data_IF_853498307259
#
_entry.id   IF_853498307259
#
_cell.length_a   1.000
_cell.length_b   1.000
_cell.length_c   1.000
_cell.angle_alpha   90.00
_cell.angle_beta   90.00
_cell.angle_gamma   90.00
#
_symmetry.space_group_name_H-M   'P 1'
#
loop_
_entity.id
_entity.type
_entity.pdbx_description
1 polymer ?
#
# COMPACT_ATOMS: atom_id res chain seq x y z
N UNK A 1 -5.17 -4.47 -58.41
CA UNK A 1 -3.90 -4.69 -58.82
C UNK A 1 -3.80 -5.96 -57.72
N UNK A 2 -3.89 -5.95 -56.48
CA UNK A 2 -3.96 -7.14 -55.23
C UNK A 2 -5.04 -8.16 -55.56
N UNK A 3 -6.05 -7.57 -55.44
CA UNK A 3 -7.56 -8.86 -56.20
C UNK A 3 -7.38 -9.31 -57.54
N UNK A 4 -6.47 -8.88 -58.48
CA UNK A 4 -5.99 -9.21 -59.66
C UNK A 4 -4.94 -10.35 -59.16
N UNK A 5 -4.20 -10.17 -58.56
CA UNK A 5 -2.79 -11.53 -58.08
C UNK A 5 -3.97 -12.46 -57.59
N UNK A 6 -4.38 -12.31 -56.85
CA UNK A 6 -5.14 -13.25 -55.83
C UNK A 6 -6.57 -14.46 -56.83
N UNK A 7 -6.87 -13.65 -57.95
CA UNK A 7 -7.50 -14.41 -58.76
C UNK A 7 -7.09 -15.03 -60.03
N UNK A 8 -5.50 -15.14 -59.74
CA UNK A 8 -4.57 -16.03 -60.95
C UNK A 8 -4.10 -16.98 -60.35
N UNK A 9 -4.54 -18.38 -61.27
CA UNK A 9 -4.08 -19.72 -60.88
C UNK A 9 -2.89 -20.01 -61.22
N UNK A 10 -1.90 -19.13 -61.04
CA UNK A 10 -0.63 -19.63 -61.66
C UNK A 10 0.73 -18.83 -61.04
N UNK A 11 -0.30 -17.71 -60.35
CA UNK A 11 0.94 -16.91 -59.17
C UNK A 11 -0.15 -16.69 -58.02
N UNK A 12 -0.09 -16.95 -56.90
CA UNK A 12 -0.71 -16.64 -55.83
C UNK A 12 -0.32 -15.77 -55.09
N UNK A 13 -0.72 -15.50 -53.81
CA UNK A 13 -0.62 -14.81 -52.66
C UNK A 13 0.88 -15.17 -52.33
N UNK A 14 0.99 -16.49 -52.09
CA UNK A 14 1.88 -17.22 -51.25
C UNK A 14 3.30 -17.38 -51.92
N UNK A 15 3.05 -16.80 -53.32
CA UNK A 15 4.14 -16.54 -53.92
C UNK A 15 5.22 -15.06 -54.35
N UNK A 16 4.70 -14.60 -53.19
CA UNK A 16 4.86 -13.19 -53.61
C UNK A 16 6.39 -13.29 -52.26
N UNK A 17 7.51 -12.24 -53.57
CA UNK A 17 8.60 -12.33 -52.56
C UNK A 17 8.43 -11.57 -51.39
N UNK A 18 9.31 -12.05 -50.15
CA UNK A 18 9.22 -10.83 -49.18
C UNK A 18 9.63 -9.47 -49.53
N UNK A 19 10.52 -9.26 -50.13
CA UNK A 19 11.00 -8.00 -50.20
C UNK A 19 9.44 -6.95 -51.41
N UNK A 20 8.77 -7.22 -52.13
CA UNK A 20 8.00 -6.72 -52.26
C UNK A 20 6.77 -6.33 -51.62
N UNK A 21 6.43 -7.42 -50.84
CA UNK A 21 5.64 -7.46 -49.51
C UNK A 21 5.67 -6.42 -48.86
N UNK A 22 7.10 -6.04 -48.04
CA UNK A 22 8.08 -5.56 -47.01
C UNK A 22 7.70 -4.28 -48.04
N UNK A 23 8.12 -3.76 -49.40
CA UNK A 23 7.80 -2.56 -50.28
C UNK A 23 6.45 -2.01 -49.76
N UNK A 24 5.61 -2.92 -50.53
CA UNK A 24 3.87 -2.58 -50.36
C UNK A 24 3.48 -2.30 -49.08
N UNK A 25 3.76 -3.30 -47.92
CA UNK A 25 3.19 -2.82 -46.45
C UNK A 25 4.07 -1.54 -46.18
N UNK A 26 5.60 -1.51 -47.00
CA UNK A 26 5.54 0.31 -46.28
C UNK A 26 5.03 1.31 -46.59
N UNK A 27 4.44 1.31 -48.29
CA UNK A 27 4.06 2.39 -49.02
C UNK A 27 2.56 2.70 -48.00
N UNK A 28 1.85 1.41 -47.17
CA UNK A 28 0.45 1.58 -47.86
C UNK A 28 0.61 2.54 -45.65
N UNK A 29 1.58 1.96 -45.18
CA UNK A 29 1.89 2.60 -43.88
C UNK A 29 2.31 3.89 -44.14
N UNK A 30 2.82 4.56 -44.57
CA UNK A 30 3.23 5.78 -45.40
C UNK A 30 2.09 6.79 -45.48
N UNK A 31 1.70 6.24 -46.20
CA UNK A 31 0.06 6.83 -46.94
C UNK A 31 -0.68 7.09 -45.25
N UNK A 32 -0.61 6.27 -44.67
CA UNK A 32 -1.72 6.71 -43.36
C UNK A 32 -3.52 6.27 -43.95
N UNK A 33 -3.69 5.93 -45.00
CA UNK A 33 -4.72 5.92 -45.18
C UNK A 33 -5.62 4.95 -44.55
N UNK A 34 -6.85 5.09 -43.90
CA UNK A 34 -7.81 4.16 -43.57
C UNK A 34 -8.06 2.86 -44.24
N UNK A 35 -8.58 2.91 -45.66
CA UNK A 35 -9.03 1.64 -46.38
C UNK A 35 -7.55 0.98 -46.90
N UNK A 36 -6.40 1.22 -46.78
CA UNK A 36 -5.04 0.69 -46.94
C UNK A 36 -4.76 -0.19 -45.80
N UNK A 37 -5.60 0.31 -44.28
CA UNK A 37 -5.57 -1.24 -43.03
C UNK A 37 -6.14 -2.04 -43.69
N UNK A 38 -7.05 -2.40 -44.19
CA UNK A 38 -8.15 -3.39 -44.55
C UNK A 38 -7.19 -4.14 -45.74
N UNK A 39 -6.63 -3.42 -46.99
CA UNK A 39 -5.90 -4.03 -48.14
C UNK A 39 -4.82 -4.82 -47.22
N UNK A 40 -4.07 -3.99 -45.99
CA UNK A 40 -2.85 -4.31 -45.37
C UNK A 40 -2.77 -6.08 -44.48
N UNK A 41 -4.65 -5.36 -43.76
CA UNK A 41 -4.77 -6.90 -43.09
C UNK A 41 -4.65 -7.95 -44.01
N UNK A 42 -5.34 -8.40 -45.00
CA UNK A 42 -5.13 -9.02 -46.62
C UNK A 42 -3.82 -9.71 -46.91
N UNK A 43 -3.01 -8.54 -47.05
CA UNK A 43 -2.01 -8.93 -47.41
C UNK A 43 -1.27 -9.82 -46.12
N UNK A 44 -0.95 -9.53 -45.07
CA UNK A 44 -0.61 -9.87 -44.24
C UNK A 44 -1.30 -11.44 -43.57
N UNK A 45 -2.51 -11.63 -43.95
CA UNK A 45 -3.24 -13.05 -43.92
C UNK A 45 -2.67 -14.00 -45.04
N UNK A 46 -2.95 -13.19 -46.40
CA UNK A 46 -2.43 -14.19 -47.18
C UNK A 46 -0.97 -14.54 -47.55
N UNK A 47 0.11 -13.53 -47.08
CA UNK A 47 1.45 -13.80 -47.13
C UNK A 47 2.24 -14.79 -45.46
N UNK A 48 1.05 -14.84 -44.82
CA UNK A 48 1.29 -15.58 -43.25
C UNK A 48 2.31 -17.20 -43.39
N UNK A 49 3.06 -17.35 -45.15
CA UNK A 49 3.59 -18.52 -45.12
C UNK A 49 5.24 -18.35 -44.43
N UNK A 50 5.21 -16.56 -44.39
CA UNK A 50 6.62 -15.86 -43.83
C UNK A 50 6.39 -16.22 -42.64
N UNK A 51 6.50 -16.51 -41.42
CA UNK A 51 6.40 -16.16 -40.28
C UNK A 51 7.06 -14.96 -39.76
N UNK A 52 8.12 -14.62 -40.47
CA UNK A 52 8.81 -13.13 -40.25
C UNK A 52 8.13 -11.72 -40.63
N UNK A 53 7.28 -12.10 -41.37
CA UNK A 53 6.65 -10.63 -41.95
C UNK A 53 5.27 -10.52 -41.18
N UNK A 54 4.22 -11.27 -40.41
CA UNK A 54 3.36 -10.89 -39.43
C UNK A 54 4.11 -10.40 -38.16
N UNK A 55 5.24 -10.43 -38.03
CA UNK A 55 5.78 -10.69 -36.96
C UNK A 55 6.38 -9.22 -36.81
N UNK A 56 6.67 -8.26 -38.07
CA UNK A 56 7.56 -7.01 -38.61
C UNK A 56 6.64 -6.23 -38.55
N UNK A 57 5.73 -6.33 -39.38
CA UNK A 57 4.79 -5.69 -40.05
C UNK A 57 3.59 -5.23 -38.97
N UNK A 58 3.05 -6.25 -38.20
CA UNK A 58 1.06 -6.48 -37.71
C UNK A 58 1.64 -5.53 -36.47
N UNK A 59 2.24 -5.43 -35.62
CA UNK A 59 1.98 -4.43 -34.59
C UNK A 59 2.49 -2.62 -35.51
N UNK A 60 3.23 -2.61 -35.84
CA UNK A 60 2.99 -1.31 -37.14
C UNK A 60 1.54 -0.88 -37.08
N UNK A 61 0.81 -1.61 -38.19
CA UNK A 61 -0.32 -1.60 -38.50
C UNK A 61 -1.38 -1.34 -37.50
N UNK A 62 -1.39 -2.03 -36.35
CA UNK A 62 -2.26 -2.39 -35.34
C UNK A 62 -1.94 -0.67 -34.53
N UNK A 63 -0.86 -0.25 -34.23
CA UNK A 63 -0.43 0.87 -33.85
C UNK A 63 -1.06 1.89 -34.18
N UNK A 64 -0.64 1.77 -35.72
CA UNK A 64 -1.61 2.90 -36.68
C UNK A 64 -3.19 3.01 -36.49
N UNK A 65 -4.11 1.53 -36.40
CA UNK A 65 -5.21 1.71 -36.16
C UNK A 65 -5.63 1.90 -35.12
N UNK A 66 -4.85 1.76 -33.93
CA UNK A 66 -5.45 2.69 -32.28
C UNK A 66 -4.72 3.79 -33.07
N UNK A 67 -4.12 4.67 -32.88
CA UNK A 67 -4.06 5.54 -33.50
C UNK A 67 -5.32 6.36 -34.15
N UNK A 68 -5.80 6.12 -35.25
CA UNK A 68 -6.98 6.76 -36.43
C UNK A 68 -8.21 6.38 -35.08
N UNK A 69 -8.01 5.17 -34.31
CA UNK A 69 -9.25 5.02 -33.46
C UNK A 69 -9.68 6.01 -32.71
N UNK A 70 -8.35 6.94 -31.88
CA UNK A 70 -8.49 7.97 -30.97
C UNK A 70 -8.95 9.55 -32.12
N UNK A 71 -8.69 8.96 -33.32
CA UNK A 71 -9.03 10.87 -34.19
C UNK A 71 -10.30 10.71 -34.37
N UNK A 72 -11.29 9.51 -34.33
CA UNK A 72 -12.50 9.70 -35.27
C UNK A 72 -13.26 8.74 -33.76
N UNK A 73 -14.26 9.64 -33.73
CA UNK A 73 -15.38 9.02 -33.04
C UNK A 73 -16.72 8.28 -33.74
N UNK A 74 -16.45 7.45 -34.97
CA UNK A 74 -17.25 7.31 -35.77
C UNK A 74 -16.59 5.78 -36.76
N UNK A 75 -17.41 4.61 -36.33
CA UNK A 75 -17.60 3.64 -36.65
C UNK A 75 -16.26 2.96 -37.23
N UNK A 76 -15.12 2.67 -36.46
CA UNK A 76 -14.34 1.73 -36.89
C UNK A 76 -14.70 0.63 -36.77
N UNK A 77 -13.96 -0.68 -37.86
CA UNK A 77 -14.51 -1.98 -37.46
C UNK A 77 -14.15 -2.48 -36.21
N UNK A 78 -14.63 -2.56 -35.13
CA UNK A 78 -14.24 -3.62 -33.84
C UNK A 78 -13.27 -4.37 -33.42
N UNK A 79 -13.56 -5.10 -35.05
CA UNK A 79 -12.53 -6.30 -35.43
C UNK A 79 -11.89 -6.23 -36.56
N UNK A 80 -11.09 -5.01 -36.72
CA UNK A 80 -9.86 -5.41 -37.00
C UNK A 80 -8.81 -6.14 -37.07
N UNK A 81 -8.77 -6.13 -35.48
CA UNK A 81 -7.74 -7.03 -34.17
C UNK A 81 -7.81 -8.38 -35.03
N UNK A 82 -9.07 -8.95 -35.50
CA UNK A 82 -9.41 -10.34 -34.83
C UNK A 82 -8.73 -10.93 -36.12
N UNK A 83 -8.12 -12.46 -36.00
CA UNK A 83 -7.04 -12.86 -36.57
C UNK A 83 -6.11 -13.03 -37.47
N UNK A 84 -5.41 -11.46 -37.10
CA UNK A 84 -4.19 -11.21 -37.34
C UNK A 84 -3.26 -10.97 -36.09
N UNK A 85 -3.85 -11.26 -35.38
CA UNK A 85 -2.68 -11.40 -33.63
C UNK A 85 -2.79 -12.64 -33.39
N UNK A 86 -1.49 -12.92 -33.18
CA UNK A 86 -1.02 -13.58 -32.28
C UNK A 86 -0.20 -13.99 -30.97
N UNK A 87 0.04 -14.43 -30.22
CA UNK A 87 0.11 -14.37 -28.35
C UNK A 87 1.85 -13.62 -28.92
N UNK A 88 2.78 -13.52 -29.11
CA UNK A 88 4.28 -13.29 -29.82
C UNK A 88 3.50 -11.40 -30.37
N UNK A 89 2.94 -11.13 -31.46
CA UNK A 89 2.62 -9.96 -31.48
C UNK A 89 1.67 -9.30 -30.62
N UNK A 90 0.94 -9.71 -29.92
CA UNK A 90 0.11 -8.98 -28.33
C UNK A 90 1.26 -8.70 -27.19
N UNK A 91 1.87 -9.45 -27.05
CA UNK A 91 3.08 -9.08 -26.27
C UNK A 91 4.19 -8.01 -27.39
N UNK A 92 4.40 -7.53 -28.26
CA UNK A 92 5.07 -7.00 -29.08
C UNK A 92 4.72 -5.53 -29.05
N UNK A 93 3.28 -5.83 -29.36
CA UNK A 93 2.20 -4.25 -29.05
C UNK A 93 2.48 -4.16 -27.89
N UNK A 94 1.91 -4.38 -26.77
CA UNK A 94 2.30 -3.81 -25.46
C UNK A 94 3.31 -3.49 -24.69
N UNK A 95 4.37 -3.75 -25.57
CA UNK A 95 5.86 -3.60 -25.10
C UNK A 95 6.29 -2.71 -25.52
N UNK A 96 6.20 -1.72 -27.04
CA UNK A 96 5.59 -0.50 -28.06
C UNK A 96 5.20 0.47 -27.54
N UNK A 97 3.59 -0.07 -26.82
CA UNK A 97 3.03 1.05 -26.59
C UNK A 97 3.37 1.70 -25.19
N UNK A 98 3.78 1.15 -24.33
CA UNK A 98 4.62 1.06 -22.97
C UNK A 98 5.58 1.82 -23.30
N UNK A 99 6.49 1.20 -23.98
CA UNK A 99 8.37 2.22 -24.23
C UNK A 99 7.90 3.45 -24.83
N UNK A 100 7.28 3.65 -25.56
CA UNK A 100 6.66 4.48 -26.20
C UNK A 100 5.75 5.84 -25.33
N UNK A 101 5.10 5.16 -24.47
CA UNK A 101 4.84 5.95 -23.26
C UNK A 101 3.36 6.16 -23.31
N UNK A 102 2.95 5.68 -24.18
CA UNK A 102 1.37 5.53 -25.35
C UNK A 102 0.44 5.54 -23.89
N UNK A 103 -0.03 6.30 -22.87
CA UNK A 103 -1.32 5.10 -21.67
C UNK A 103 -2.42 5.64 -22.28
N UNK A 104 -3.08 6.43 -23.02
CA UNK A 104 -4.27 6.19 -23.94
C UNK A 104 -4.34 5.35 -24.86
N UNK A 105 -3.56 4.80 -25.61
CA UNK A 105 -3.38 3.61 -26.26
C UNK A 105 -3.75 2.58 -25.84
N UNK A 106 -2.74 2.61 -24.33
CA UNK A 106 -2.80 1.12 -23.89
C UNK A 106 -4.46 0.95 -23.34
N UNK A 107 -5.11 1.83 -22.53
CA UNK A 107 -6.83 1.70 -22.32
C UNK A 107 -7.50 1.40 -23.70
N UNK A 108 -7.26 1.92 -24.79
CA UNK A 108 -8.22 1.27 -26.04
C UNK A 108 -7.77 -0.03 -26.12
N UNK A 109 -6.29 -0.52 -26.68
CA UNK A 109 -6.20 -1.57 -26.19
C UNK A 109 -6.40 -2.77 -25.37
N UNK A 110 -6.57 -2.75 -24.47
CA UNK A 110 -7.00 -3.10 -23.22
C UNK A 110 -8.21 -3.76 -23.56
N UNK A 111 -9.23 -3.05 -24.16
CA UNK A 111 -10.49 -3.01 -23.87
C UNK A 111 -10.43 -3.98 -25.66
N UNK A 112 -9.62 -3.47 -26.84
CA UNK A 112 -9.70 -4.57 -27.83
C UNK A 112 -9.24 -6.03 -27.22
N UNK A 113 -8.15 -6.22 -26.43
CA UNK A 113 -8.02 -7.55 -25.62
C UNK A 113 -9.20 -8.25 -25.24
N UNK A 114 -9.36 -7.36 -24.45
CA UNK A 114 -11.05 -8.20 -23.74
C UNK A 114 -11.92 -8.83 -24.95
N UNK A 115 -12.23 -7.67 -26.13
CA UNK A 115 -13.35 -8.31 -26.76
C UNK A 115 -12.65 -9.60 -27.95
N UNK A 116 -11.66 -10.09 -27.49
CA UNK A 116 -11.25 -11.44 -28.23
C UNK A 116 -12.21 -12.56 -28.55
N UNK A 117 -11.90 -13.24 -29.39
CA UNK A 117 -13.04 -14.59 -29.76
C UNK A 117 -11.74 -15.75 -29.36
N UNK A 118 -10.83 -15.47 -29.60
CA UNK A 118 -9.63 -16.21 -29.53
C UNK A 118 -8.75 -16.31 -28.44
N UNK A 119 -9.14 -15.74 -27.54
CA UNK A 119 -8.74 -15.27 -25.53
C UNK A 119 -8.23 -16.52 -25.30
N UNK A 120 -8.78 -17.58 -25.03
CA UNK A 120 -8.66 -18.72 -24.60
C UNK A 120 -7.40 -19.86 -24.60
N UNK A 121 -7.85 -19.95 -26.43
CA UNK A 121 -5.97 -20.44 -27.00
C UNK A 121 -4.72 -19.43 -26.98
N UNK A 122 -5.31 -18.36 -26.97
CA UNK A 122 -3.59 -17.48 -26.78
C UNK A 122 -3.07 -17.52 -25.66
N UNK A 123 -3.82 -17.14 -24.42
CA UNK A 123 -3.49 -17.53 -23.09
C UNK A 123 -2.76 -18.94 -22.42
N UNK A 124 -3.06 -19.86 -23.53
CA UNK A 124 -1.99 -21.31 -23.30
C UNK A 124 -1.09 -21.63 -23.78
N UNK A 125 -0.75 -20.32 -24.74
CA UNK A 125 0.75 -20.61 -25.71
C UNK A 125 2.03 -20.72 -24.77
N UNK A 126 2.83 -21.33 -25.34
CA UNK A 126 4.44 -21.54 -24.48
C UNK A 126 5.12 -20.39 -24.65
N UNK A 127 4.52 -19.19 -25.04
CA UNK A 127 5.34 -17.91 -25.46
C UNK A 127 5.16 -16.83 -23.83
N UNK A 128 4.63 -17.34 -23.12
CA UNK A 128 3.89 -16.34 -21.94
C UNK A 128 5.53 -16.87 -21.15
N UNK A 129 5.73 -18.52 -21.27
CA UNK A 129 6.68 -18.55 -19.65
C UNK A 129 8.07 -18.81 -20.57
N UNK A 130 8.44 -18.51 -22.00
CA UNK A 130 9.42 -18.59 -22.80
C UNK A 130 10.41 -16.75 -22.55
N UNK A 131 10.97 -17.02 -21.42
CA UNK A 131 12.26 -15.31 -21.08
C UNK A 131 12.83 -16.37 -21.81
N UNK A 132 13.18 -16.50 -23.39
CA UNK A 132 14.15 -16.69 -23.46
C UNK A 132 16.05 -16.40 -22.99
N UNK A 133 16.84 -17.54 -22.77
CA UNK A 133 17.59 -17.10 -22.70
C UNK A 133 18.85 -16.50 -23.83
N UNK A 134 20.02 -15.71 -23.72
CA UNK A 134 20.40 -14.78 -25.05
C UNK A 134 20.85 -15.66 -26.10
N UNK A 135 19.56 -16.36 -26.40
CA UNK A 135 20.41 -16.46 -28.36
C UNK A 135 20.00 -15.61 -29.34
N UNK A 136 20.20 -14.54 -29.25
CA UNK A 136 20.77 -13.90 -30.70
C UNK A 136 19.39 -12.68 -30.94
N UNK A 137 18.93 -11.94 -30.20
CA UNK A 137 18.35 -10.73 -30.78
C UNK A 137 17.41 -10.59 -29.40
N UNK A 138 17.54 -10.36 -28.42
CA UNK A 138 16.87 -9.69 -26.92
C UNK A 138 16.38 -8.24 -27.40
N UNK A 139 15.29 -7.91 -28.30
CA UNK A 139 15.21 -6.62 -28.73
C UNK A 139 14.19 -5.82 -27.88
N UNK A 140 13.74 -6.29 -26.87
CA UNK A 140 13.41 -5.20 -25.69
C UNK A 140 13.50 -4.95 -25.34
N UNK A 141 13.72 -3.83 -25.30
CA UNK A 141 14.22 -1.94 -24.66
C UNK A 141 13.99 -2.19 -23.17
N UNK A 142 13.43 -3.22 -22.21
CA UNK A 142 12.61 -3.08 -20.91
C UNK A 142 13.46 -4.50 -20.16
N UNK A 143 14.01 -3.60 -18.78
CA UNK A 143 14.50 -5.33 -17.75
C UNK A 143 13.25 -6.31 -17.92
N UNK A 144 13.86 -6.94 -17.83
CA UNK A 144 13.38 -8.46 -17.55
C UNK A 144 11.76 -8.22 -16.09
N UNK A 145 12.58 -7.63 -15.65
CA UNK A 145 11.51 -7.03 -14.18
C UNK A 145 9.81 -6.84 -15.17
N UNK A 146 9.90 -5.83 -16.05
CA UNK A 146 9.09 -5.28 -16.64
C UNK A 146 7.98 -6.08 -17.70
N UNK A 147 9.14 -6.76 -18.58
CA UNK A 147 8.74 -7.44 -19.35
C UNK A 147 7.51 -8.95 -18.73
N UNK A 148 8.14 -9.56 -17.20
CA UNK A 148 7.35 -9.95 -16.67
C UNK A 148 5.93 -9.59 -16.37
N UNK A 149 5.62 -8.41 -15.95
CA UNK A 149 4.49 -7.56 -15.29
C UNK A 149 3.71 -7.09 -16.36
N UNK A 150 4.39 -7.50 -17.98
CA UNK A 150 3.33 -6.74 -18.90
C UNK A 150 2.50 -8.19 -19.34
N UNK A 151 3.57 -8.98 -19.13
CA UNK A 151 2.96 -10.71 -19.34
C UNK A 151 1.53 -11.19 -18.74
N UNK A 152 1.99 -10.60 -17.54
CA UNK A 152 0.96 -10.83 -16.20
C UNK A 152 -0.32 -10.21 -16.43
N UNK A 153 -0.17 -8.48 -16.78
CA UNK A 153 -1.01 -8.00 -17.31
C UNK A 153 -1.96 -8.63 -18.67
N UNK A 154 -1.09 -8.81 -19.74
CA UNK A 154 -1.84 -9.38 -20.99
C UNK A 154 -2.84 -10.64 -20.65
N UNK A 155 -2.03 -11.52 -20.03
CA UNK A 155 -2.65 -12.78 -19.16
C UNK A 155 -4.25 -12.50 -19.14
N UNK A 156 -3.72 -11.55 -17.47
CA UNK A 156 -5.24 -11.10 -17.19
C UNK A 156 -6.23 -10.72 -18.04
N UNK A 157 -6.07 -9.32 -18.90
CA UNK A 157 -6.87 -9.04 -19.75
C UNK A 157 -7.58 -9.89 -20.77
N UNK A 158 -6.67 -11.21 -21.40
CA UNK A 158 -7.38 -12.44 -22.05
C UNK A 158 -8.27 -13.10 -21.58
N UNK A 159 -7.15 -13.39 -20.09
CA UNK A 159 -8.26 -14.27 -19.16
C UNK A 159 -9.73 -13.85 -18.19
N UNK A 160 -9.71 -12.30 -18.80
CA UNK A 160 -11.03 -12.20 -18.07
C UNK A 160 -12.22 -11.97 -19.01
N UNK A 161 -12.25 -12.35 -19.69
CA UNK A 161 -13.28 -12.74 -21.20
C UNK A 161 -13.84 -13.66 -21.27
N UNK A 162 -13.31 -14.81 -20.23
CA UNK A 162 -13.65 -16.85 -20.32
C UNK A 162 -15.19 -15.85 -19.16
N UNK A 163 -16.57 -16.26 -20.22
CA UNK A 163 -18.05 -15.88 -19.58
C UNK A 163 -17.97 -17.02 -18.45
N UNK A 164 -17.92 -16.35 -17.14
CA UNK A 164 -18.26 -16.99 -16.26
C UNK A 164 -19.33 -17.41 -15.85
N UNK A 165 -19.32 -19.05 -16.32
CA UNK A 165 -20.89 -20.30 -16.41
C UNK A 165 -21.21 -20.12 -14.92
N UNK A 166 -22.01 -19.65 -13.90
CA UNK A 166 -22.17 -20.20 -12.64
C UNK A 166 -21.34 -20.49 -11.76
N UNK A 167 -21.96 -19.48 -11.05
CA UNK A 167 -21.50 -19.31 -9.33
C UNK A 167 -20.06 -19.32 -8.45
N UNK A 168 -20.31 -18.48 -7.27
CA UNK A 168 -19.23 -17.28 -7.24
C UNK A 168 -18.24 -18.28 -6.45
N UNK A 169 -17.92 -19.29 -6.61
CA UNK A 169 -16.84 -20.32 -6.25
C UNK A 169 -15.54 -20.07 -7.53
N UNK A 170 -14.98 -19.24 -7.70
CA UNK A 170 -14.06 -19.01 -8.56
C UNK A 170 -13.16 -20.60 -8.69
N UNK A 171 -13.87 -21.43 -10.08
CA UNK A 171 -12.56 -22.18 -9.75
C UNK A 171 -11.45 -21.91 -10.84
N UNK A 172 -10.07 -22.56 -10.55
CA UNK A 172 -8.87 -22.15 -11.42
C UNK A 172 -9.25 -21.98 -13.19
N UNK A 173 -8.73 -20.67 -13.42
CA UNK A 173 -9.06 -20.60 -14.81
C UNK A 173 -7.72 -21.25 -15.43
N UNK A 174 -7.81 -21.35 -16.83
CA UNK A 174 -6.66 -21.94 -17.35
C UNK A 174 -5.65 -21.02 -17.32
N UNK A 175 -5.28 -20.10 -17.12
CA UNK A 175 -4.30 -19.14 -17.59
C UNK A 175 -3.65 -18.75 -15.92
N UNK A 176 -4.07 -19.22 -14.95
CA UNK A 176 -3.68 -19.41 -13.58
C UNK A 176 -2.31 -19.92 -12.99
N UNK A 177 -2.20 -21.16 -13.84
CA UNK A 177 -0.77 -21.96 -13.35
C UNK A 177 0.14 -21.43 -14.13
N UNK A 178 0.15 -20.35 -15.34
CA UNK A 178 1.15 -19.72 -15.84
C UNK A 178 1.52 -18.37 -15.06
N UNK A 179 0.47 -17.71 -14.79
CA UNK A 179 0.51 -16.45 -14.16
C UNK A 179 1.34 -16.79 -12.87
N UNK A 180 0.58 -18.16 -12.09
CA UNK A 180 1.45 -18.66 -11.07
C UNK A 180 3.30 -18.55 -11.18
N UNK A 181 3.22 -19.26 -12.49
CA UNK A 181 4.70 -19.55 -12.50
C UNK A 181 5.45 -18.12 -12.70
N UNK A 182 4.59 -17.24 -13.50
CA UNK A 182 5.66 -16.11 -14.04
C UNK A 182 5.16 -15.02 -13.03
N UNK A 183 5.06 -14.95 -11.26
CA UNK A 183 4.65 -14.61 -10.30
C UNK A 183 5.95 -15.35 -9.15
N UNK A 184 6.23 -16.34 -9.70
CA UNK A 184 6.95 -17.17 -8.78
C UNK A 184 8.67 -16.63 -9.62
N UNK A 185 8.61 -16.70 -11.26
CA UNK A 185 9.75 -15.83 -11.66
C UNK A 185 10.40 -14.53 -11.84
N UNK A 186 9.13 -13.63 -11.76
CA UNK A 186 9.35 -12.46 -11.29
C UNK A 186 10.24 -12.96 -9.56
N UNK A 187 9.70 -13.47 -8.52
CA UNK A 187 10.38 -12.89 -7.19
C UNK A 187 11.70 -14.08 -7.31
N UNK A 188 11.89 -14.79 -8.32
CA UNK A 188 13.40 -15.33 -8.16
C UNK A 188 14.54 -14.28 -9.17
N UNK A 189 13.97 -13.27 -9.76
CA UNK A 189 14.40 -12.33 -10.75
C UNK A 189 14.89 -11.21 -9.90
N UNK A 190 14.24 -10.75 -8.55
CA UNK A 190 13.89 -9.70 -7.86
C UNK A 190 15.80 -9.04 -8.02
N UNK A 191 15.76 -7.68 -7.93
CA UNK A 191 16.99 -7.32 -7.36
C UNK A 191 17.21 -6.70 -6.17
N UNK A 192 16.23 -6.17 -5.76
CA UNK A 192 15.84 -6.03 -4.54
C UNK A 192 15.14 -6.52 -3.09
N UNK A 193 16.16 -7.47 -2.22
CA UNK A 193 15.75 -8.45 -1.31
C UNK A 193 14.81 -7.69 -0.40
N UNK A 194 15.13 -6.80 -0.03
CA UNK A 194 15.11 -5.44 1.11
C UNK A 194 13.44 -5.26 0.87
N UNK A 195 12.74 -4.95 -0.46
CA UNK A 195 11.49 -5.12 -0.62
C UNK A 195 10.63 -5.96 -0.89
N UNK A 196 9.10 -5.86 0.05
CA UNK A 196 8.54 -6.49 -0.13
C UNK A 196 8.31 -7.00 -1.74
N UNK A 197 7.70 -8.61 -2.07
CA UNK A 197 7.20 -8.69 -3.40
C UNK A 197 5.89 -7.80 -3.92
N UNK A 198 5.07 -7.32 -3.03
CA UNK A 198 4.21 -6.59 -3.30
C UNK A 198 4.55 -5.06 -3.49
N UNK A 199 5.48 -4.62 -3.05
CA UNK A 199 5.85 -3.37 -2.93
C UNK A 199 6.83 -3.22 -4.18
N UNK A 200 7.57 -4.35 -4.36
CA UNK A 200 8.25 -4.64 -5.73
C UNK A 200 6.78 -4.36 -7.29
N UNK A 201 6.26 -5.29 -6.99
CA UNK A 201 5.57 -5.57 -8.12
C UNK A 201 4.72 -3.59 -8.05
N UNK A 202 3.64 -3.28 -7.11
CA UNK A 202 3.10 -2.13 -7.14
C UNK A 202 4.09 -0.86 -7.90
N UNK A 203 5.85 -0.97 -7.25
CA UNK A 203 6.48 0.03 -8.09
C UNK A 203 6.48 -0.34 -9.36
N UNK A 204 6.64 -1.55 -9.93
CA UNK A 204 7.13 -1.78 -11.69
C UNK A 204 5.68 -1.91 -11.85
N UNK A 205 4.24 -1.45 -11.37
CA UNK A 205 3.15 -1.48 -12.16
C UNK A 205 3.09 0.38 -12.66
N UNK A 206 3.49 0.97 -11.97
CA UNK A 206 3.31 2.17 -11.71
C UNK A 206 4.84 2.89 -12.15
N UNK A 207 5.72 2.03 -12.34
CA UNK A 207 6.73 2.35 -13.18
C UNK A 207 6.27 2.20 -15.08
N UNK A 208 5.81 1.11 -15.61
CA UNK A 208 5.21 0.88 -16.64
C UNK A 208 3.52 1.84 -16.80
N UNK A 209 3.43 2.59 -16.39
CA UNK A 209 1.98 3.31 -16.43
C UNK A 209 1.06 2.09 -16.95
N UNK A 210 0.77 1.56 -16.88
CA UNK A 210 -0.15 0.50 -17.41
C UNK A 210 -1.04 0.39 -16.68
N UNK A 211 -2.28 0.83 -17.71
CA UNK A 211 -4.32 0.89 -17.05
C UNK A 211 -4.55 -0.33 -15.98
N UNK A 212 -4.95 0.19 -15.08
CA UNK A 212 -5.70 -0.78 -13.43
C UNK A 212 -5.93 -2.11 -14.53
N UNK A 213 -5.57 -3.22 -13.59
CA UNK A 213 -6.15 -4.29 -14.29
C UNK A 213 -6.74 -5.28 -13.14
N UNK A 214 -6.38 -5.00 -11.65
CA UNK A 214 -6.22 -5.51 -10.27
C UNK A 214 -4.93 -6.72 -10.16
N UNK A 215 -3.91 -6.36 -10.96
CA UNK A 215 -2.67 -7.80 -10.23
C UNK A 215 -2.30 -8.06 -9.22
N UNK A 216 -2.51 -6.42 -8.02
CA UNK A 216 -2.39 -6.89 -7.12
C UNK A 216 -3.00 -8.14 -6.37
N UNK A 217 -4.44 -7.71 -6.67
CA UNK A 217 -4.90 -8.31 -6.28
C UNK A 217 -4.82 -10.13 -6.65
N UNK A 218 -5.05 -10.31 -7.75
CA UNK A 218 -4.86 -11.54 -8.40
C UNK A 218 -3.14 -11.95 -7.71
N UNK A 219 -2.38 -11.36 -7.47
CA UNK A 219 -1.21 -11.87 -6.66
C UNK A 219 -2.04 -12.46 -5.53
N UNK A 220 -2.65 -11.99 -4.50
CA UNK A 220 -2.86 -11.76 -3.52
C UNK A 220 -4.00 -13.69 -3.08
N UNK A 221 -4.94 -13.09 -4.05
CA UNK A 221 -5.54 -14.70 -4.41
C UNK A 221 -4.98 -15.71 -4.55
N UNK A 222 -4.06 -15.82 -5.54
CA UNK A 222 -3.08 -17.39 -6.26
C UNK A 222 -2.52 -17.57 -5.18
N UNK A 223 -1.59 -16.85 -4.51
CA UNK A 223 -0.58 -16.77 -3.35
C UNK A 223 -1.30 -16.89 -2.04
N UNK A 224 -2.48 -16.77 -1.56
CA UNK A 224 -2.74 -16.64 -0.22
C UNK A 224 -3.78 -18.12 0.28
N UNK A 225 -4.27 -18.48 -1.47
CA UNK A 225 -4.98 -19.21 -1.51
C UNK A 225 -6.72 -19.27 -0.32
N UNK A 226 -6.86 -17.95 -0.14
CA UNK A 226 -7.67 -17.28 1.21
C UNK A 226 -8.66 -16.12 0.14
N UNK A 227 -9.51 -16.18 -0.03
CA UNK A 227 -10.64 -14.97 -0.41
C UNK A 227 -10.13 -14.22 0.63
N UNK A 228 -9.58 -13.10 -0.14
CA UNK A 228 -10.00 -11.63 0.45
C UNK A 228 -11.08 -10.85 1.14
N UNK A 229 -10.75 -9.92 2.10
CA UNK A 229 -12.10 -9.47 2.43
C UNK A 229 -12.14 -8.53 1.63
N UNK A 230 -13.89 -7.53 1.56
CA UNK A 230 -14.14 -6.91 0.71
C UNK A 230 -13.35 -5.61 0.91
N UNK A 231 -12.61 -4.93 1.74
CA UNK A 231 -11.58 -4.13 2.59
C UNK A 231 -9.98 -4.02 1.38
N UNK A 232 -9.72 -5.44 1.93
CA UNK A 232 -8.78 -5.66 1.14
C UNK A 232 -8.56 -5.98 -0.39
N UNK A 233 -9.58 -5.65 -1.29
CA UNK A 233 -9.96 -5.55 -2.47
C UNK A 233 -9.77 -4.35 -2.61
N UNK A 234 -10.76 -3.78 -2.07
CA UNK A 234 -11.00 -2.03 -2.09
C UNK A 234 -9.44 -1.44 -1.71
N UNK A 235 -8.86 -1.59 -0.85
CA UNK A 235 -7.23 -1.19 -0.49
C UNK A 235 -6.32 -1.31 -1.55
N UNK A 236 -6.44 -2.54 -2.44
CA UNK A 236 -5.31 -2.91 -3.26
C UNK A 236 -5.74 -2.32 -4.71
N UNK A 237 -6.89 -2.05 -5.00
CA UNK A 237 -7.41 -1.41 -6.08
C UNK A 237 -7.09 0.06 -6.18
N UNK A 238 -6.62 0.70 -4.77
CA UNK A 238 -6.21 2.08 -4.94
C UNK A 238 -5.00 2.12 -5.07
N UNK A 239 -3.98 0.78 -4.41
CA UNK A 239 -2.83 0.93 -4.33
C UNK A 239 -2.12 0.89 -5.95
N UNK A 240 -2.84 0.24 -6.88
CA UNK A 240 -2.54 -0.20 -7.85
C UNK A 240 -3.30 0.99 -8.92
N UNK A 241 -4.38 1.74 -8.97
CA UNK A 241 -4.85 2.92 -9.61
C UNK A 241 -4.04 4.50 -9.46
N UNK A 242 -3.63 4.18 -8.49
CA UNK A 242 -3.09 5.62 -7.82
C UNK A 242 -1.82 4.93 -7.21
N UNK A 243 -0.53 6.14 -7.28
CA UNK A 243 0.27 6.42 -6.50
C UNK A 243 0.20 6.15 -5.13
N UNK A 244 0.80 5.36 -4.01
CA UNK A 244 0.65 4.88 -2.67
C UNK A 244 0.83 6.56 -2.00
N UNK A 245 -0.26 6.37 -1.19
CA UNK A 245 -0.20 7.72 -0.20
C UNK A 245 -0.57 6.30 1.29
N UNK A 246 0.60 5.64 1.57
CA UNK A 246 0.82 5.02 2.63
C UNK A 246 0.49 5.97 4.04
N UNK A 247 0.67 7.07 3.93
CA UNK A 247 -0.11 8.43 5.29
C UNK A 247 -1.35 8.07 5.12
N UNK A 248 -1.79 8.37 4.71
CA UNK A 248 -3.44 8.18 4.51
C UNK A 248 -4.19 6.54 4.89
N UNK A 249 -3.67 5.97 4.49
CA UNK A 249 -3.82 4.52 4.69
C UNK A 249 -3.55 3.58 5.86
N UNK A 250 -2.72 4.77 6.65
CA UNK A 250 -2.08 4.41 8.09
C UNK A 250 -3.25 5.21 8.82
N UNK A 251 -3.50 5.99 8.09
CA UNK A 251 -4.63 7.21 9.33
C UNK A 251 -6.20 6.07 9.81
N UNK A 252 -6.39 5.41 8.46
CA UNK A 252 -7.80 4.16 8.51
C UNK A 252 -7.30 2.99 8.82
N UNK A 253 -7.71 2.38 10.41
CA UNK A 253 -7.88 1.66 10.54
C UNK A 253 -7.43 0.28 10.39
N UNK A 254 -9.03 0.10 9.37
CA UNK A 254 -9.67 -0.82 8.69
C UNK A 254 -9.06 -1.11 6.91
N UNK A 255 -8.31 0.03 6.58
CA UNK A 255 -7.03 0.27 5.19
C UNK A 255 -5.99 -0.34 5.67
N UNK A 256 -5.59 0.19 7.12
CA UNK A 256 -4.10 -0.61 7.71
C UNK A 256 -4.15 -2.06 8.09
N UNK A 257 -5.42 -2.18 8.89
CA UNK A 257 -5.29 -3.77 8.88
C UNK A 257 -5.28 -4.70 7.72
N UNK A 258 -5.65 -4.43 6.88
CA UNK A 258 -5.87 -4.97 5.26
C UNK A 258 -4.35 -4.97 4.61
N UNK A 259 -4.27 -3.95 4.65
CA UNK A 259 -2.66 -3.48 3.74
C UNK A 259 -1.64 -4.02 4.64
N UNK A 260 -1.39 -4.54 5.76
CA UNK A 260 -0.36 -4.65 6.49
C UNK A 260 0.33 -6.00 6.29
N UNK A 261 -0.47 -6.95 5.82
CA UNK A 261 0.27 -8.48 5.45
C UNK A 261 1.07 -7.92 4.49
N UNK A 262 0.97 -6.89 3.58
CA UNK A 262 1.49 -7.06 2.37
C UNK A 262 2.39 -6.14 2.03
N UNK A 263 2.52 -5.23 3.13
CA UNK A 263 3.16 -3.60 2.70
C UNK A 263 4.20 -3.57 4.34
N UNK A 264 3.98 -4.47 5.08
CA UNK A 264 4.74 -4.07 6.20
C UNK A 264 5.87 -3.35 6.31
N UNK A 265 7.19 -3.89 5.23
CA UNK A 265 8.58 -3.15 5.39
C UNK A 265 8.48 -1.74 4.65
N UNK A 266 7.04 -1.42 3.86
CA UNK A 266 6.60 -0.24 3.56
C UNK A 266 6.19 0.65 4.84
N UNK A 267 5.72 0.22 5.88
CA UNK A 267 4.56 0.93 6.32
C UNK A 267 5.86 0.95 7.72
N UNK A 268 7.03 0.17 8.23
CA UNK A 268 8.14 0.34 8.64
C UNK A 268 8.92 1.12 8.69
N UNK A 269 8.97 1.37 7.41
CA UNK A 269 10.24 2.41 6.83
C UNK A 269 9.41 4.11 6.52
N UNK A 270 8.65 3.74 6.80
CA UNK A 270 7.47 5.23 6.72
C UNK A 270 7.30 5.72 8.07
N UNK A 271 7.34 4.46 9.11
CA UNK A 271 7.19 4.83 10.28
C UNK A 271 8.38 5.43 11.01
N UNK A 272 9.89 4.47 11.13
CA UNK A 272 10.90 4.68 11.29
C UNK A 272 11.53 5.83 10.85
N UNK A 273 10.98 6.65 9.71
CA UNK A 273 11.38 8.05 9.20
C UNK A 273 10.88 8.95 9.97
N UNK A 274 9.82 8.82 10.93
CA UNK A 274 9.37 9.77 11.70
C UNK A 274 10.47 10.45 12.95
N UNK A 275 10.92 11.29 12.95
CA UNK A 275 11.20 11.79 14.26
C UNK A 275 10.50 11.90 15.54
N UNK A 276 10.23 10.82 16.23
CA UNK A 276 9.52 10.98 17.18
C UNK A 276 9.95 12.15 18.51
N UNK A 277 11.13 12.56 18.42
CA UNK A 277 11.94 13.41 19.61
C UNK A 277 12.40 14.91 19.21
N UNK A 278 11.46 15.09 17.77
CA UNK A 278 11.29 16.67 17.04
C UNK A 278 10.01 17.42 18.00
N UNK A 279 10.89 19.12 18.28
CA UNK A 279 9.60 19.11 18.76
C UNK A 279 8.30 19.72 18.39
N UNK A 280 8.55 19.86 17.00
CA UNK A 280 7.13 19.78 16.00
C UNK A 280 6.56 18.96 16.41
N UNK A 281 7.02 17.69 16.59
CA UNK A 281 6.54 16.18 16.65
C UNK A 281 5.80 16.21 17.92
N UNK A 282 6.32 16.83 19.02
CA UNK A 282 5.61 16.61 20.60
C UNK A 282 4.68 17.66 20.61
N UNK A 283 5.01 18.58 20.06
CA UNK A 283 3.47 19.55 20.52
C UNK A 283 2.44 19.12 19.13
N UNK A 284 2.78 18.68 18.63
CA UNK A 284 1.76 18.24 17.82
C UNK A 284 0.71 16.97 18.32
N UNK A 285 1.57 16.29 19.22
CA UNK A 285 1.38 14.77 19.96
C UNK A 285 0.46 15.56 21.17
N UNK A 286 0.80 17.11 21.78
CA UNK A 286 0.04 16.82 22.86
C UNK A 286 -1.02 17.71 22.34
N UNK A 287 -1.01 18.23 21.32
CA UNK A 287 -2.33 19.13 20.86
C UNK A 287 -3.45 17.69 20.51
N UNK A 288 -2.87 16.66 19.92
CA UNK A 288 -3.69 15.62 19.61
C UNK A 288 -4.48 14.97 20.83
N UNK A 289 -3.34 14.51 21.75
CA UNK A 289 -3.87 14.82 23.19
C UNK A 289 -5.04 15.13 23.73
N UNK A 290 -4.47 16.58 23.35
CA UNK A 290 -5.92 17.89 24.27
C UNK A 290 -7.24 17.94 23.72
N UNK A 291 -7.39 17.49 21.86
CA UNK A 291 -8.10 17.20 21.06
C UNK A 291 -9.20 16.25 21.65
N UNK A 292 -8.34 15.15 22.00
CA UNK A 292 -9.12 13.88 22.23
C UNK A 292 -10.23 12.90 21.57
N UNK A 293 -9.58 13.41 19.59
CA UNK A 293 -10.27 12.83 18.93
C UNK A 293 -9.82 11.21 18.71
N UNK A 294 -11.12 10.49 18.73
CA UNK A 294 -10.38 9.30 18.85
C UNK A 294 -9.83 8.61 17.86
N UNK A 295 -10.04 8.93 16.53
CA UNK A 295 -9.53 8.59 15.53
C UNK A 295 -8.21 9.05 15.76
N UNK A 296 -7.69 10.03 15.87
CA UNK A 296 -5.86 10.67 15.61
C UNK A 296 -5.45 9.94 17.11
N UNK A 297 -5.96 10.36 18.01
CA UNK A 297 -5.15 9.31 18.89
C UNK A 297 -5.20 7.86 19.08
N UNK A 298 -5.87 7.34 18.27
CA UNK A 298 -5.52 5.66 17.68
C UNK A 298 -4.19 5.42 16.68
N UNK A 299 -4.38 6.97 15.92
CA UNK A 299 -3.47 6.52 15.02
C UNK A 299 -1.80 7.27 15.61
N UNK A 300 -1.96 7.83 16.75
CA UNK A 300 -0.84 7.87 17.43
C UNK A 300 -0.16 6.76 17.91
N UNK A 301 -1.43 5.97 18.74
CA UNK A 301 -0.96 4.94 19.72
C UNK A 301 -0.26 3.92 18.47
N UNK A 302 -0.96 3.67 17.55
CA UNK A 302 -0.53 2.71 16.66
C UNK A 302 1.21 3.07 15.85
N UNK A 303 1.02 4.19 15.80
CA UNK A 303 2.33 4.79 15.50
C UNK A 303 3.31 4.38 16.81
N UNK A 304 2.85 4.66 17.51
CA UNK A 304 4.18 4.16 19.17
C UNK A 304 4.18 2.90 18.82
N UNK A 305 3.74 2.17 18.79
CA UNK A 305 2.95 0.35 18.78
C UNK A 305 3.80 -0.37 17.62
N UNK A 306 4.27 0.68 16.55
CA UNK A 306 5.03 0.18 14.98
C UNK A 306 6.21 0.81 14.91
N UNK A 307 6.80 1.91 15.67
CA UNK A 307 8.00 2.56 16.07
C UNK A 307 8.88 1.78 16.72
N UNK A 308 10.00 0.51 16.09
CA UNK A 308 11.00 -0.16 16.28
C UNK A 308 12.07 0.90 17.24
N UNK A 309 12.33 2.02 16.86
CA UNK A 309 13.33 2.63 16.86
C UNK A 309 13.44 3.23 18.65
N UNK A 310 12.04 3.53 18.68
CA UNK A 310 11.36 4.25 19.70
C UNK A 310 11.57 3.36 21.03
N UNK A 311 11.09 1.76 20.94
CA UNK A 311 10.96 0.86 21.86
C UNK A 311 12.59 0.66 22.20
N UNK A 312 13.49 0.23 21.09
CA UNK A 312 15.10 0.49 21.75
C UNK A 312 15.29 1.64 22.43
N UNK A 313 15.52 2.60 21.87
CA UNK A 313 15.41 3.52 22.66
C UNK A 313 14.78 4.00 23.98
N UNK A 314 13.74 3.46 24.29
CA UNK A 314 13.45 3.36 25.69
C UNK A 314 13.59 2.50 26.46
N UNK A 315 14.09 1.05 26.12
CA UNK A 315 14.65 0.34 26.86
C UNK A 315 16.28 0.77 27.28
N UNK A 316 16.89 1.56 26.99
CA UNK A 316 18.30 2.15 26.82
C UNK A 316 18.33 3.37 27.88
N UNK A 317 16.92 3.90 28.59
CA UNK A 317 16.65 4.91 28.85
C UNK A 317 17.16 4.93 30.85
N UNK A 318 17.10 3.73 31.09
CA UNK A 318 18.35 3.80 31.93
C UNK A 318 19.37 4.06 32.64
N UNK A 319 20.09 4.72 31.77
CA UNK A 319 21.46 4.65 31.42
C UNK A 319 21.26 5.96 32.32
N UNK A 320 22.20 6.80 33.43
CA UNK A 320 21.82 7.89 34.05
C UNK A 320 22.88 8.91 33.50
N UNK A 321 22.37 10.26 33.01
CA UNK A 321 22.76 11.48 32.87
C UNK A 321 23.87 11.84 33.42
N UNK A 322 25.33 11.61 33.04
CA UNK A 322 26.52 11.57 33.87
C UNK A 322 26.32 13.22 34.50
N UNK A 323 26.62 13.71 35.74
CA UNK A 323 26.76 14.70 36.33
C UNK A 323 27.72 16.16 35.23
N UNK A 324 27.28 17.33 35.18
CA UNK A 324 27.65 18.27 34.53
C UNK A 324 29.27 18.40 34.96
N UNK A 325 29.19 18.16 36.13
CA UNK A 325 30.78 18.36 36.48
C UNK A 325 31.52 17.23 36.44
N UNK A 326 31.27 16.39 35.86
CA UNK A 326 32.21 15.80 35.16
C UNK A 326 33.28 15.88 33.98
N UNK A 327 32.99 17.26 33.26
CA UNK A 327 33.43 17.81 32.37
C UNK A 327 33.63 16.71 31.06
N UNK A 328 32.79 15.64 31.05
CA UNK A 328 32.56 14.75 29.52
C UNK A 328 32.23 15.60 28.30
N UNK A 329 33.26 16.22 27.93
CA UNK A 329 33.45 16.54 26.03
C UNK A 329 32.65 15.56 25.35
N UNK A 330 31.97 14.51 25.40
CA UNK A 330 31.43 13.18 24.75
C UNK A 330 30.18 13.25 24.63
N UNK A 331 29.47 13.27 23.28
CA UNK A 331 28.33 13.08 23.21
C UNK A 331 27.67 12.46 23.47
N UNK A 332 26.63 11.86 24.70
CA UNK A 332 26.50 10.99 25.39
C UNK A 332 26.28 10.12 24.53
N UNK A 333 26.14 10.02 23.07
CA UNK A 333 26.35 8.81 21.93
C UNK A 333 27.32 9.16 21.12
N UNK A 334 27.76 8.37 20.51
CA UNK A 334 28.90 8.87 19.52
C UNK A 334 28.28 8.58 18.12
N UNK A 335 26.93 8.47 17.98
CA UNK A 335 25.97 8.16 16.72
C UNK A 335 25.34 9.46 16.49
N UNK A 336 25.48 9.55 15.20
CA UNK A 336 24.12 11.33 15.02
C UNK A 336 23.18 10.60 15.03
N UNK A 337 22.42 11.83 16.21
CA UNK A 337 20.93 11.21 16.47
C UNK A 337 20.31 11.25 15.24
N UNK A 338 19.52 10.54 15.09
CA UNK A 338 18.59 10.51 13.52
C UNK A 338 16.98 9.96 14.08
N UNK A 339 16.30 10.19 13.17
CA UNK A 339 14.99 9.12 13.46
C UNK A 339 15.17 8.07 13.01
N UNK A 340 16.28 6.93 12.95
CA UNK A 340 16.71 5.81 13.14
C UNK A 340 17.11 5.58 14.70
N UNK A 341 17.81 6.49 15.37
CA UNK A 341 18.21 6.79 16.90
C UNK A 341 17.91 7.38 17.55
N UNK A 342 16.53 7.72 17.91
CA UNK A 342 16.20 8.86 18.72
C UNK A 342 16.64 8.63 20.13
N UNK A 343 16.99 10.05 20.63
CA UNK A 343 17.52 10.45 21.94
C UNK A 343 16.67 9.42 23.43
N UNK A 344 17.23 8.53 23.85
CA UNK A 344 16.46 7.57 24.74
C UNK A 344 15.86 8.48 25.84
N UNK A 345 16.52 9.70 26.73
CA UNK A 345 15.82 10.82 27.51
C UNK A 345 14.47 10.95 26.70
N UNK A 346 14.75 11.89 25.78
CA UNK A 346 13.84 12.87 25.08
C UNK A 346 12.64 11.93 24.74
N UNK A 347 12.80 10.72 24.23
CA UNK A 347 11.90 9.35 24.10
C UNK A 347 10.71 9.75 25.32
N UNK A 348 11.72 8.90 26.66
CA UNK A 348 11.22 8.86 27.79
C UNK A 348 10.08 10.32 28.31
N UNK A 349 10.90 11.22 27.93
CA UNK A 349 9.94 12.40 28.38
C UNK A 349 8.88 13.04 27.42
N UNK A 350 9.04 12.45 26.20
CA UNK A 350 7.53 12.81 25.49
C UNK A 350 6.61 12.02 25.82
N UNK A 351 7.14 10.44 26.08
CA UNK A 351 5.96 9.68 26.84
C UNK A 351 5.19 10.07 28.09
N UNK A 352 5.96 10.77 29.12
CA UNK A 352 5.44 11.57 30.54
C UNK A 352 4.64 12.58 29.98
N UNK A 353 5.19 13.79 28.50
CA UNK A 353 4.29 14.85 28.51
C UNK A 353 3.02 14.60 27.84
N UNK A 354 3.44 13.14 27.26
CA UNK A 354 2.04 12.65 26.37
C UNK A 354 0.84 12.43 27.53
N UNK A 355 1.68 11.41 28.52
CA UNK A 355 0.56 10.99 29.79
C UNK A 355 -0.08 12.18 30.12
N UNK A 356 0.07 12.76 30.74
CA UNK A 356 -0.20 14.48 31.30
C UNK A 356 -0.57 15.07 30.21
N UNK A 357 -1.19 14.92 28.76
CA UNK A 357 -1.63 15.46 28.44
C UNK A 357 -2.97 14.70 28.14
N UNK A 358 -3.64 13.21 28.25
CA UNK A 358 -4.03 12.52 28.31
C UNK A 358 -4.78 12.51 29.20
N UNK A 359 -4.13 12.56 30.81
CA UNK A 359 -4.63 12.96 31.88
C UNK A 359 -5.61 14.39 32.43
N UNK A 360 -4.96 15.37 31.56
CA UNK A 360 -5.28 16.75 31.93
C UNK A 360 -6.74 16.76 31.07
N UNK A 361 -6.89 16.24 29.57
CA UNK A 361 -7.64 16.45 28.53
C UNK A 361 -9.00 16.50 28.94
N UNK A 362 -9.85 17.82 28.84
CA UNK A 362 -10.81 17.63 29.25
C UNK A 362 -12.28 17.13 28.27
N UNK A 363 -11.52 17.15 26.94
CA UNK A 363 -12.48 16.61 25.83
C UNK A 363 -12.56 14.97 25.89
N UNK A 364 -11.56 13.97 26.70
CA UNK A 364 -11.51 12.73 26.69
C UNK A 364 -12.34 12.53 27.94
N UNK A 365 -13.06 11.23 28.06
CA UNK A 365 -13.84 11.04 29.29
C UNK A 365 -12.99 10.06 30.71
N UNK A 366 -13.16 10.28 31.82
CA UNK A 366 -12.18 9.73 32.47
C UNK A 366 -11.85 8.45 32.40
N UNK A 367 -12.92 7.48 31.92
CA UNK A 367 -12.21 5.89 31.53
C UNK A 367 -11.02 6.11 30.37
N UNK A 368 -11.91 7.11 29.51
CA UNK A 368 -10.82 7.05 28.25
C UNK A 368 -9.09 7.30 28.64
N UNK A 369 -9.26 8.33 29.48
CA UNK A 369 -7.92 9.13 30.08
C UNK A 369 -7.21 8.01 31.07
N UNK A 370 -7.86 7.80 31.49
CA UNK A 370 -7.35 6.14 32.30
C UNK A 370 -7.00 5.15 31.23
N UNK A 371 -7.59 4.59 30.69
CA UNK A 371 -7.44 3.52 29.58
C UNK A 371 -5.90 3.75 28.87
N UNK A 372 -5.62 5.17 28.43
CA UNK A 372 -4.84 5.68 27.49
C UNK A 372 -3.41 5.98 28.47
N UNK A 373 -3.73 6.42 29.52
CA UNK A 373 -2.51 6.52 30.39
C UNK A 373 -2.21 5.21 30.75
N UNK A 374 -3.01 4.19 31.25
CA UNK A 374 -2.68 2.52 31.48
C UNK A 374 -2.40 2.78 30.28
N UNK A 375 -2.54 2.04 29.16
CA UNK A 375 -1.90 1.88 27.95
C UNK A 375 -0.09 2.21 27.56
N UNK A 376 0.13 3.17 27.83
CA UNK A 376 1.65 4.23 27.69
C UNK A 376 2.45 3.25 29.46
N UNK A 377 1.47 3.36 30.36
CA UNK A 377 2.54 2.55 31.53
C UNK A 377 3.00 0.98 31.07
N UNK A 378 1.43 0.26 30.15
CA UNK A 378 2.01 -1.01 29.76
C UNK A 378 2.95 -0.54 28.95
N UNK A 379 2.94 -0.03 27.97
CA UNK A 379 3.90 -0.20 27.02
C UNK A 379 5.39 0.56 27.68
N UNK A 380 5.72 1.21 28.73
CA UNK A 380 6.70 1.56 29.12
C UNK A 380 7.11 -0.01 29.81
N UNK A 381 6.43 -0.54 30.48
CA UNK A 381 6.92 -1.43 31.41
C UNK A 381 7.00 -3.19 30.84
N UNK A 382 6.14 -3.05 29.62
CA UNK A 382 6.68 -3.98 28.07
C UNK A 382 8.22 -3.64 27.76
N UNK A 383 8.94 -2.71 27.21
CA UNK A 383 9.92 -2.34 26.70
C UNK A 383 11.07 -2.13 27.82
N UNK A 384 11.18 -2.41 28.98
CA UNK A 384 11.71 -2.16 30.00
C UNK A 384 12.44 -1.22 30.33
N UNK A 385 11.68 -0.23 30.20
CA UNK A 385 11.88 1.33 30.44
C UNK A 385 11.55 2.35 31.95
N UNK A 386 12.29 3.01 32.54
CA UNK A 386 12.31 3.01 33.24
C UNK A 386 10.72 4.11 33.35
N UNK A 387 9.83 3.64 34.87
CA UNK A 387 8.66 4.78 35.25
C UNK A 387 9.09 5.75 36.11
N UNK A 388 9.05 7.29 35.42
CA UNK A 388 8.90 8.02 36.31
C UNK A 388 7.96 8.60 37.02
N UNK A 389 8.03 9.53 38.13
CA UNK A 389 6.59 9.76 38.98
C UNK A 389 5.76 10.82 38.11
N UNK A 390 6.16 11.36 37.25
CA UNK A 390 5.65 12.61 36.22
C UNK A 390 4.35 10.98 35.80
N UNK A 391 4.43 10.19 35.13
CA UNK A 391 3.38 9.16 34.78
C UNK A 391 2.47 8.92 35.92
N UNK A 392 3.24 8.33 36.51
CA UNK A 392 2.72 8.11 37.59
C UNK A 392 1.31 8.63 38.44
N UNK A 393 1.72 10.09 38.49
CA UNK A 393 0.94 11.03 38.93
C UNK A 393 0.19 11.53 37.82
N UNK A 394 0.19 11.30 37.03
CA UNK A 394 -0.80 10.91 35.59
C UNK A 394 -2.01 10.06 35.98
N UNK A 395 -1.47 8.92 35.93
CA UNK A 395 -2.36 7.49 36.10
C UNK A 395 -3.51 8.10 37.24
N UNK A 396 -2.66 8.53 38.28
CA UNK A 396 -3.42 9.01 39.66
C UNK A 396 -4.57 9.61 39.61
N UNK A 397 -4.08 10.82 38.88
CA UNK A 397 -4.89 12.31 38.45
C UNK A 397 -5.98 11.56 37.08
N UNK A 398 -5.83 10.53 36.37
CA UNK A 398 -6.95 10.21 35.34
C UNK A 398 -7.27 8.98 35.88
N UNK A 399 -7.30 8.41 36.80
CA UNK A 399 -7.93 6.83 37.65
C UNK A 399 -8.88 7.57 38.38
N UNK A 400 -8.41 8.55 39.82
CA UNK A 400 -8.82 8.71 40.57
C UNK A 400 -9.61 10.30 40.57
N UNK A 401 -8.62 11.05 40.54
CA UNK A 401 -9.04 12.10 40.95
C UNK A 401 -10.71 12.73 39.54
N UNK A 402 -9.98 12.48 38.42
CA UNK A 402 -11.05 13.12 37.36
C UNK A 402 -12.45 12.21 37.53
N UNK A 403 -12.36 10.77 37.90
CA UNK A 403 -13.63 10.24 38.44
C UNK A 403 -14.10 10.73 39.39
N UNK A 404 -13.56 10.94 40.77
CA UNK A 404 -13.98 11.84 42.13
C UNK A 404 -14.95 12.90 41.36
N UNK A 405 -13.99 13.84 40.43
CA UNK A 405 -14.45 15.42 39.93
C UNK A 405 -15.89 14.88 39.11
N UNK A 406 -16.32 13.99 38.16
CA UNK A 406 -17.19 13.49 37.51
C UNK A 406 -18.50 13.03 38.40
N UNK A 407 -18.41 12.95 39.49
CA UNK A 407 -19.05 12.05 40.55
C UNK A 407 -18.90 10.59 40.52
N UNK A 408 -18.10 9.67 39.34
CA UNK A 408 -18.09 8.54 39.18
C UNK A 408 -17.24 7.66 40.47
N UNK A 409 -17.77 6.64 40.81
CA UNK A 409 -17.18 6.06 41.97
C UNK A 409 -16.25 5.31 40.90
N UNK A 410 -14.67 5.00 41.85
CA UNK A 410 -13.57 4.58 41.38
C UNK A 410 -13.99 3.65 41.59
N UNK A 411 -13.43 2.23 41.16
CA UNK A 411 -13.91 0.68 41.75
C UNK A 411 -12.26 0.20 42.61
N UNK A 412 -12.77 0.06 43.95
CA UNK A 412 -11.75 -0.55 45.00
C UNK A 412 -10.49 -1.22 44.18
N UNK A 413 -10.88 -2.46 43.60
CA UNK A 413 -9.77 -2.94 42.93
C UNK A 413 -8.89 -2.02 41.48
N UNK A 414 -8.99 -0.84 40.84
CA UNK A 414 -8.84 0.09 40.77
C UNK A 414 -7.97 0.94 41.20
N UNK A 415 -8.52 1.07 42.45
CA UNK A 415 -7.70 2.13 43.30
C UNK A 415 -6.52 1.62 43.68
N UNK A 416 -6.64 0.29 44.06
CA UNK A 416 -5.75 -0.91 44.95
C UNK A 416 -4.43 -0.79 43.82
N UNK A 417 -5.00 -1.16 42.47
CA UNK A 417 -3.61 -1.19 41.38
C UNK A 417 -2.92 0.25 41.05
N UNK A 418 -3.96 1.09 41.15
CA UNK A 418 -2.86 2.51 41.16
C UNK A 418 -2.08 2.60 42.14
N UNK A 419 -2.31 2.43 43.79
CA UNK A 419 -1.69 2.59 44.77
C UNK A 419 -0.46 1.57 45.14
N UNK A 420 -0.71 0.49 44.11
CA UNK A 420 0.55 -0.44 44.20
C UNK A 420 1.63 0.41 43.14
N UNK A 421 1.30 0.58 41.73
CA UNK A 421 2.16 1.35 41.06
C UNK A 421 2.70 2.79 41.74
N UNK A 422 2.11 3.40 42.65
CA UNK A 422 2.74 4.72 43.16
C UNK A 422 4.08 4.10 44.30
N UNK A 423 3.19 3.37 44.63
CA UNK A 423 4.13 2.33 46.16
C UNK A 423 5.12 1.98 45.25
N UNK A 424 5.58 1.92 44.48
CA UNK A 424 6.60 1.06 43.52
C UNK A 424 7.59 2.14 43.21
N UNK A 425 6.99 3.46 42.42
CA UNK A 425 7.55 4.60 41.85
C UNK A 425 8.26 5.61 42.89
N UNK A 426 7.24 5.91 43.64
CA UNK A 426 7.25 7.13 44.19
C UNK A 426 7.49 6.45 45.87
N UNK A 427 7.95 5.38 46.04
CA UNK A 427 8.02 4.85 47.84
C UNK A 427 6.52 4.85 48.40
N UNK A 428 6.25 4.20 49.77
CA UNK A 428 4.99 4.25 50.68
C UNK A 428 4.59 5.38 51.37
N UNK A 429 5.72 6.14 51.65
CA UNK A 429 5.28 7.70 52.20
C UNK A 429 4.53 8.42 51.11
N UNK A 430 4.39 8.49 50.14
CA UNK A 430 3.65 9.15 49.38
C UNK A 430 1.62 8.80 49.21
N UNK A 431 2.01 7.42 49.23
CA UNK A 431 0.82 6.98 48.97
C UNK A 431 0.14 6.80 50.30
N UNK A 432 0.76 6.50 51.79
CA UNK A 432 0.18 7.14 52.94
C UNK A 432 -0.55 8.58 52.89
N UNK A 433 0.18 9.65 52.44
CA UNK A 433 -0.07 10.70 52.75
C UNK A 433 -1.17 10.97 51.19
N UNK A 434 -1.75 9.66 50.29
CA UNK A 434 -2.72 10.18 49.19
C UNK A 434 -3.60 9.32 50.05
N UNK A 435 -3.70 8.25 50.64
CA UNK A 435 -4.76 7.49 51.20
C UNK A 435 -5.25 8.47 52.51
N UNK A 436 -4.80 9.10 53.22
CA UNK A 436 -5.15 10.28 54.43
C UNK A 436 -5.94 11.62 53.60
N UNK A 437 -5.67 12.01 52.68
CA UNK A 437 -6.49 13.18 51.87
C UNK A 437 -7.58 12.55 51.18
N UNK A 438 -7.49 11.00 50.93
CA UNK A 438 -8.67 10.19 50.17
C UNK A 438 -9.64 9.74 51.41
N UNK A 439 -9.55 9.86 52.78
CA UNK A 439 -10.52 9.79 53.71
C UNK A 439 -10.84 11.30 53.91
N UNK A 440 -10.59 12.37 53.64
CA UNK A 440 -11.17 13.79 53.89
C UNK A 440 -12.12 13.96 52.89
N UNK A 441 -11.77 13.44 51.68
CA UNK A 441 -12.96 14.37 50.38
C UNK A 441 -14.02 13.02 50.47
N UNK A 442 -14.23 12.36 50.89
CA UNK A 442 -15.16 11.23 51.61
C UNK A 442 -16.24 11.97 52.43
N UNK A 443 -15.66 13.37 53.05
CA UNK A 443 -16.82 14.31 53.84
C UNK A 443 -17.65 15.08 52.47
N UNK A 444 -18.59 15.52 52.74
CA UNK A 444 -19.37 16.26 51.49
C UNK A 444 -18.72 17.54 51.74
N UNK A 445 -17.99 18.20 50.88
CA UNK A 445 -18.21 19.64 50.66
C UNK A 445 -19.59 20.22 51.10
N UNK A 446 -19.75 20.29 52.48
CA UNK A 446 -20.99 21.46 52.32
C UNK A 446 -20.62 22.77 52.13
N UNK A 447 -21.27 23.56 51.23
CA UNK A 447 -21.05 25.05 51.15
C UNK A 447 -21.12 26.12 52.39
N UNK A 448 -20.16 26.72 52.19
CA UNK A 448 -20.30 27.24 54.03
C UNK A 448 -21.64 28.71 53.68
N UNK A 449 -21.92 28.85 52.20
CA UNK A 449 -22.84 30.05 52.04
C UNK A 449 -24.29 29.51 52.37
N UNK A 450 -24.95 28.25 53.42
CA UNK A 450 -26.35 27.86 53.64
C UNK A 450 -26.70 28.14 55.29
N UNK A 451 -25.64 28.92 55.67
CA UNK A 451 -25.68 29.44 57.04
C UNK A 451 -26.54 30.65 56.77
N UNK A 452 -28.03 31.12 56.79
CA UNK A 452 -28.63 31.90 56.49
C UNK A 452 -29.88 31.91 56.49
N UNK A 453 -30.78 31.49 57.65
CA UNK A 453 -31.86 31.36 57.83
C UNK A 453 -33.25 30.79 57.01
N UNK A 454 -33.85 30.03 57.73
CA UNK A 454 -35.40 30.04 57.28
C UNK A 454 -35.90 30.87 58.92
N UNK A 455 -36.69 31.88 58.38
CA UNK A 455 -38.05 32.11 59.08
C UNK A 455 -38.60 30.93 59.41
N UNK A 456 -39.28 30.63 61.13
CA UNK A 456 -39.81 30.30 61.00
C UNK A 456 -41.49 30.46 60.88
N UNK A 457 -42.69 29.29 60.39
CA UNK A 457 -43.97 29.90 60.07
C UNK A 457 -45.12 30.62 61.05
N UNK A 458 -45.82 31.58 60.67
CA UNK A 458 -47.03 31.24 60.91
C UNK A 458 -47.81 31.01 59.73
#
# INVERSE_FOLDING_TARGET
MWDAIGRCDVYDYKDLDKTTVDTWLGVLLDKGLMNDLHLAKEIILATDASLSTKREWTPKFIINWLEAHQGLQSKLDEQYADGILNPESVLRITELLVLNKRTQLLETWQTCLTGLQDATLMGSSDVWTDLQQPTGTSTSGLPLQHQIILRLWTLRVLGSHVPARSHPRRGPRETDPTILSLFNLYDSKRTDTREDFMSSLMKGIHELGIPFNGLLMLAVDLRAGKSMTKTARQTLQKFESSPPSFSDIFTDLHAYNAAVPHFFSNFEKMVRDIDITSSTFVEHAINLARTGDSKTVWTLIRLLRSHTPLKIALAKSWQSIPDPSAKALVRYYPEPRTAACPDPHASLEMINLLAIAFAYSKQLSPRRSFELVRWLYVFLYKHNAPVQPALVRALYHAGVVRFRRDGLRVAPTQYAYICAIVKDAEGPEVVKALMDNTLQVGQRYEDPADRGGRPLKC
#
